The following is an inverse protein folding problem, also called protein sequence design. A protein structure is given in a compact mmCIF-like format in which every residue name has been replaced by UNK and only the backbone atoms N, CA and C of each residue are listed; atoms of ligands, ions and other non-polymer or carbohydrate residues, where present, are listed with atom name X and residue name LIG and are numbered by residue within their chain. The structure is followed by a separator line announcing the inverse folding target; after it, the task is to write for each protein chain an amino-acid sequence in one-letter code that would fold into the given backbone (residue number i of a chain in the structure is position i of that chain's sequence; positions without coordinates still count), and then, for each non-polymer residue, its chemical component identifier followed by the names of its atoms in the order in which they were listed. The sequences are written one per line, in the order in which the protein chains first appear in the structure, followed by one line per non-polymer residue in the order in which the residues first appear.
data_IF_120154144457
#
_entry.id   IF_120154144457
#
_cell.length_a   1.000
_cell.length_b   1.000
_cell.length_c   1.000
_cell.angle_alpha   90.00
_cell.angle_beta   90.00
_cell.angle_gamma   90.00
#
_symmetry.space_group_name_H-M   'P 1'
#
loop_
_entity.id
_entity.type
_entity.pdbx_description
1 polymer ?
#
# COMPACT_ATOMS: atom_id res chain seq x y z
N UNK A 1 -8.94 -16.24 -10.41
CA UNK A 1 -8.66 -15.56 -9.04
C UNK A 1 -9.62 -16.27 -7.95
N UNK A 2 -9.20 -16.42 -6.98
CA UNK A 2 -9.92 -16.83 -5.75
C UNK A 2 -10.79 -15.54 -5.54
N UNK A 3 -12.10 -15.10 -5.43
CA UNK A 3 -12.92 -14.29 -4.72
C UNK A 3 -12.20 -13.50 -3.61
N UNK A 4 -11.95 -12.24 -4.41
CA UNK A 4 -11.68 -11.56 -2.38
C UNK A 4 -12.02 -11.19 -1.47
N UNK A 5 -13.31 -11.85 -1.30
CA UNK A 5 -14.06 -12.80 0.11
C UNK A 5 -13.05 -13.38 0.91
N UNK A 6 -12.55 -14.10 0.39
CA UNK A 6 -11.40 -15.15 1.01
C UNK A 6 -10.35 -14.70 1.89
N UNK A 7 -9.91 -13.66 1.11
CA UNK A 7 -8.79 -13.06 1.88
C UNK A 7 -9.32 -11.75 3.10
N UNK A 8 -10.41 -11.18 2.51
CA UNK A 8 -10.96 -9.77 3.58
C UNK A 8 -11.10 -11.32 4.97
N UNK A 9 -11.85 -12.00 4.71
CA UNK A 9 -12.18 -13.00 5.99
C UNK A 9 -10.78 -12.84 6.79
N UNK A 10 -9.99 -13.49 6.28
CA UNK A 10 -8.26 -13.61 7.34
C UNK A 10 -8.20 -12.32 7.89
N UNK A 11 -8.74 -11.03 7.70
CA UNK A 11 -7.48 -9.79 8.00
C UNK A 11 -8.49 -9.16 8.92
N UNK A 12 -9.90 -9.71 9.08
CA UNK A 12 -10.83 -9.56 10.38
C UNK A 12 -10.40 -10.21 11.52
N UNK A 13 -9.59 -11.46 11.13
CA UNK A 13 -9.62 -12.27 12.29
C UNK A 13 -8.18 -11.98 12.97
N UNK A 14 -7.22 -11.45 11.61
CA UNK A 14 -5.57 -10.83 12.38
C UNK A 14 -6.33 -8.91 12.89
N UNK A 15 -7.23 -8.39 12.77
CA UNK A 15 -7.59 -7.60 12.95
C UNK A 15 -8.05 -7.38 14.68
N UNK A 16 -8.71 -8.91 14.73
CA UNK A 16 -9.10 -8.90 16.11
C UNK A 16 -8.62 -9.50 17.10
N UNK A 17 -7.19 -9.94 16.52
CA UNK A 17 -5.74 -10.26 17.40
C UNK A 17 -5.10 -9.04 18.03
N UNK A 18 -4.81 -7.92 17.02
CA UNK A 18 -4.60 -6.97 17.11
C UNK A 18 -5.25 -5.50 17.83
N UNK A 19 -6.57 -5.93 17.77
CA UNK A 19 -7.57 -4.41 18.45
C UNK A 19 -7.55 -5.09 20.08
N UNK A 20 -8.28 -6.56 20.21
CA UNK A 20 -8.66 -6.98 21.55
C UNK A 20 -7.47 -8.04 22.72
N UNK A 21 -6.79 -8.30 22.03
CA UNK A 21 -5.49 -9.49 22.57
C UNK A 21 -4.53 -8.20 21.92
N UNK A 22 -4.03 -7.58 22.16
CA UNK A 22 -2.69 -6.72 22.11
C UNK A 22 -2.00 -7.73 21.02
N UNK A 23 -2.53 -8.20 20.44
CA UNK A 23 -1.71 -8.99 18.87
C UNK A 23 -2.07 -10.31 19.08
N UNK A 24 -2.01 -11.05 20.05
CA UNK A 24 -1.69 -12.31 20.71
C UNK A 24 -3.09 -13.52 19.83
N UNK A 25 -2.12 -14.36 19.30
CA UNK A 25 -3.30 -15.05 18.49
C UNK A 25 -3.64 -16.26 19.42
N UNK A 26 -5.27 -16.45 20.40
CA UNK A 26 -5.36 -17.43 20.80
C UNK A 26 -6.79 -18.12 20.63
N UNK A 27 -7.40 -19.53 20.99
CA UNK A 27 -7.62 -20.59 20.18
C UNK A 27 -9.08 -20.05 19.74
N UNK A 28 -9.54 -19.11 19.81
CA UNK A 28 -10.58 -18.24 19.14
C UNK A 28 -10.20 -18.03 17.42
N UNK A 29 -9.25 -18.04 17.40
CA UNK A 29 -8.74 -17.61 15.90
C UNK A 29 -8.43 -18.89 15.08
N UNK A 30 -8.14 -20.34 15.66
CA UNK A 30 -7.80 -21.23 15.06
C UNK A 30 -9.16 -22.16 14.98
N UNK A 31 -10.20 -21.38 14.40
CA UNK A 31 -11.39 -22.13 14.25
C UNK A 31 -11.35 -22.97 13.00
N UNK A 32 -11.93 -24.40 13.33
CA UNK A 32 -12.73 -25.00 11.76
C UNK A 32 -11.23 -26.37 12.07
N UNK A 33 -10.64 -25.91 13.18
CA UNK A 33 -9.41 -27.16 13.52
C UNK A 33 -7.84 -26.92 12.29
N UNK A 34 -7.66 -25.27 12.66
CA UNK A 34 -6.72 -24.97 11.82
C UNK A 34 -5.68 -24.87 12.87
N UNK A 35 -4.31 -25.32 12.74
CA UNK A 35 -3.11 -25.09 13.50
C UNK A 35 -2.60 -23.63 13.75
N UNK A 36 -3.08 -22.96 12.62
CA UNK A 36 -2.42 -21.52 12.85
C UNK A 36 -3.44 -20.44 12.22
N UNK A 37 -3.38 -19.71 13.10
CA UNK A 37 -4.21 -18.34 11.82
C UNK A 37 -3.22 -17.56 10.81
N UNK A 38 -3.94 -17.64 9.91
CA UNK A 38 -3.77 -17.49 8.24
C UNK A 38 -4.43 -16.14 8.33
N UNK A 39 -3.23 -15.44 7.65
CA UNK A 39 -3.68 -13.81 7.32
C UNK A 39 -3.17 -14.06 5.58
N UNK A 40 -3.80 -13.65 4.64
CA UNK A 40 -4.15 -13.52 3.43
C UNK A 40 -4.60 -12.23 3.07
N UNK A 41 -3.66 -11.89 1.97
CA UNK A 41 -3.70 -10.59 1.09
C UNK A 41 -3.04 -10.60 -0.64
N UNK A 42 -3.95 -9.73 -1.13
CA UNK A 42 -3.73 -9.37 -2.54
C UNK A 42 -2.19 -8.50 -2.19
N UNK A 43 -1.07 -9.07 -2.38
CA UNK A 43 0.20 -7.54 -3.03
C UNK A 43 0.38 -8.01 -4.29
N UNK A 44 1.41 -7.02 -4.81
CA UNK A 44 1.96 -6.87 -5.98
C UNK A 44 3.52 -7.07 -6.60
N UNK A 45 3.29 -7.73 -7.20
CA UNK A 45 5.08 -7.87 -7.55
C UNK A 45 5.47 -6.97 -9.01
N UNK A 46 6.60 -6.74 -8.96
CA UNK A 46 6.77 -5.66 -10.33
C UNK A 46 8.04 -6.67 -10.56
N UNK A 47 8.20 -6.78 -11.78
CA UNK A 47 8.77 -8.13 -12.77
C UNK A 47 9.59 -7.17 -13.98
N UNK A 48 10.84 -7.16 -13.97
CA UNK A 48 11.61 -6.72 -14.97
C UNK A 48 11.84 -7.47 -16.39
N UNK A 49 11.59 -7.51 -17.82
CA UNK A 49 11.77 -8.10 -18.74
C UNK A 49 12.92 -7.49 -19.47
N UNK A 50 13.73 -7.79 -19.06
CA UNK A 50 15.07 -7.11 -19.93
C UNK A 50 14.84 -7.69 -21.17
N UNK A 51 15.31 -7.21 -22.48
CA UNK A 51 15.53 -7.49 -23.67
C UNK A 51 16.61 -8.31 -24.27
N UNK A 52 16.19 -9.57 -23.76
CA UNK A 52 17.38 -10.78 -24.53
C UNK A 52 17.63 -11.15 -22.92
N UNK A 53 17.26 -10.80 -22.14
CA UNK A 53 17.43 -11.54 -21.18
C UNK A 53 16.32 -12.08 -20.36
N UNK A 54 16.69 -13.05 -19.04
CA UNK A 54 15.35 -13.73 -18.10
C UNK A 54 14.74 -12.70 -17.21
N UNK A 55 13.38 -12.73 -17.17
CA UNK A 55 12.66 -11.71 -16.15
C UNK A 55 13.31 -11.68 -14.64
N UNK A 56 13.08 -10.66 -14.43
CA UNK A 56 13.82 -10.58 -12.72
C UNK A 56 12.60 -10.26 -11.88
N UNK A 57 12.47 -10.44 -10.58
CA UNK A 57 11.62 -9.96 -9.65
C UNK A 57 12.33 -8.89 -9.37
N UNK A 58 11.85 -6.92 -9.57
CA UNK A 58 12.50 -5.99 -8.83
C UNK A 58 12.27 -6.19 -7.31
N UNK A 59 14.10 -5.86 -7.10
CA UNK A 59 14.03 -5.52 -5.46
C UNK A 59 12.65 -3.99 -5.33
N UNK A 60 12.50 -4.37 -4.16
CA UNK A 60 11.62 -2.94 -3.45
C UNK A 60 12.10 -1.68 -3.25
N UNK A 61 13.64 -2.03 -2.91
CA UNK A 61 14.81 -0.67 -2.76
C UNK A 61 15.31 -0.65 -4.45
N UNK A 62 15.20 0.03 -5.12
CA UNK A 62 16.02 0.11 -6.46
C UNK A 62 17.14 1.33 -6.27
N UNK A 63 17.47 1.46 -4.91
CA UNK A 63 18.42 2.39 -4.75
C UNK A 63 18.77 3.57 -5.96
N UNK A 64 19.80 3.69 -6.14
CA UNK A 64 20.26 4.49 -7.52
C UNK A 64 19.69 3.98 -8.81
N UNK A 65 18.25 2.75 -9.56
CA UNK A 65 17.69 2.29 -9.94
C UNK A 65 18.27 1.14 -11.11
N UNK A 66 17.87 0.79 -11.55
CA UNK A 66 18.03 -0.25 -12.88
C UNK A 66 17.98 0.48 -14.12
N UNK A 67 19.43 0.40 -14.85
CA UNK A 67 19.82 0.72 -15.82
C UNK A 67 19.68 -0.38 -16.96
N UNK A 68 19.12 -0.58 -17.62
CA UNK A 68 18.79 -0.97 -19.03
C UNK A 68 18.98 -1.26 -20.18
N UNK A 69 20.76 -1.29 -20.74
CA UNK A 69 21.41 -1.28 -21.87
C UNK A 69 20.35 -1.12 -23.48
N UNK A 70 19.70 -1.81 -23.38
CA UNK A 70 19.07 -2.74 -24.38
C UNK A 70 17.70 -2.36 -24.53
N UNK A 71 16.91 -1.58 -23.14
CA UNK A 71 15.66 -1.41 -22.60
C UNK A 71 14.95 -2.95 -22.09
N UNK A 72 14.19 -2.82 -21.76
CA UNK A 72 12.89 -3.87 -21.16
C UNK A 72 11.36 -3.23 -20.72
N UNK A 73 10.81 -4.28 -20.32
CA UNK A 73 9.86 -4.03 -19.88
C UNK A 73 9.58 -3.63 -18.16
N UNK A 74 8.93 -3.33 -17.59
CA UNK A 74 8.27 -3.39 -16.19
C UNK A 74 6.94 -3.88 -16.61
N UNK A 75 6.60 -5.36 -15.51
CA UNK A 75 5.33 -5.50 -15.41
C UNK A 75 4.55 -5.58 -13.89
N UNK A 76 3.18 -5.05 -13.79
CA UNK A 76 3.16 -5.36 -12.81
C UNK A 76 2.40 -6.51 -12.40
N UNK A 77 2.45 -7.51 -11.70
CA UNK A 77 1.44 -8.30 -11.55
C UNK A 77 0.90 -9.02 -9.56
N UNK A 78 -0.28 -8.95 -9.82
CA UNK A 78 -1.15 -9.14 -8.51
C UNK A 78 -0.91 -10.75 -8.20
N UNK A 79 -0.48 -10.60 -6.80
CA UNK A 79 -0.29 -11.68 -6.01
C UNK A 79 -0.78 -12.06 -4.87
N UNK A 80 -0.92 -13.53 -4.71
CA UNK A 80 -1.56 -13.79 -3.25
C UNK A 80 -0.46 -13.65 -2.26
N UNK A 81 -0.33 -13.01 -1.34
CA UNK A 81 0.23 -13.39 -0.34
C UNK A 81 0.06 -14.16 1.10
N UNK A 82 0.90 -14.83 1.86
CA UNK A 82 0.24 -15.60 2.99
C UNK A 82 0.85 -15.42 3.78
N UNK A 83 0.97 -15.21 4.90
CA UNK A 83 1.56 -15.21 6.48
C UNK A 83 0.68 -16.06 7.52
N UNK A 84 1.44 -16.84 8.18
CA UNK A 84 1.00 -17.50 9.54
C UNK A 84 1.45 -17.50 10.52
N UNK A 85 0.41 -17.39 11.93
CA UNK A 85 0.69 -17.50 13.24
C UNK A 85 0.34 -18.48 13.80
N UNK A 86 1.19 -18.77 15.04
CA UNK A 86 0.74 -20.00 16.19
C UNK A 86 -0.09 -19.80 17.24
N UNK A 87 -0.77 -20.70 18.01
CA UNK A 87 -1.19 -20.14 19.06
C UNK A 87 -0.12 -19.24 20.27
N UNK A 88 -1.13 -18.49 20.64
CA UNK A 88 0.19 -17.15 21.31
C UNK A 88 1.60 -16.57 20.85
N UNK A 89 1.74 -16.95 19.73
CA UNK A 89 2.43 -16.17 18.81
C UNK A 89 1.48 -14.36 18.88
N UNK A 90 2.39 -13.48 19.06
CA UNK A 90 2.16 -12.24 18.55
C UNK A 90 2.29 -11.99 17.29
N UNK A 91 0.86 -11.51 16.34
CA UNK A 91 0.54 -11.17 15.13
C UNK A 91 1.61 -9.81 14.87
N UNK A 92 2.24 -9.84 13.69
CA UNK A 92 3.21 -8.74 13.18
C UNK A 92 3.05 -8.41 12.00
N UNK A 93 3.47 -7.21 11.14
CA UNK A 93 4.27 -7.29 10.17
C UNK A 93 4.99 -6.16 9.78
N UNK A 94 5.92 -6.62 8.60
CA UNK A 94 6.51 -5.88 8.15
C UNK A 94 6.17 -4.40 7.45
N UNK A 95 6.86 -3.61 7.82
CA UNK A 95 6.31 -1.87 6.80
C UNK A 95 6.09 -2.41 5.91
N UNK A 96 6.85 -2.82 4.92
CA UNK A 96 5.94 -3.56 3.41
C UNK A 96 4.74 -4.50 3.33
N UNK A 97 4.84 -5.50 4.38
CA UNK A 97 3.69 -5.83 4.09
C UNK A 97 2.34 -5.33 4.44
N UNK A 98 2.45 -3.98 5.40
CA UNK A 98 1.48 -3.13 5.66
C UNK A 98 1.30 -1.75 4.62
N UNK A 99 2.19 -2.31 4.08
CA UNK A 99 2.29 -0.75 2.70
C UNK A 99 1.37 -1.53 1.85
N UNK A 100 1.78 -3.24 1.18
CA UNK A 100 0.72 -4.11 0.37
C UNK A 100 -0.93 -3.75 0.75
N UNK A 101 -1.04 -3.78 1.98
CA UNK A 101 -2.36 -4.25 2.43
C UNK A 101 -3.18 -2.73 2.25
N UNK A 102 -2.42 -1.67 2.83
CA UNK A 102 -3.20 -0.17 2.53
C UNK A 102 -3.42 0.27 1.10
N UNK A 103 -2.60 0.24 0.64
CA UNK A 103 -2.60 0.77 -1.20
C UNK A 103 -3.73 -0.76 -1.27
N UNK A 104 -4.08 -1.64 -1.51
CA UNK A 104 -5.19 -2.71 -1.98
C UNK A 104 -6.49 -1.46 -0.99
N UNK A 105 -6.55 -1.78 0.18
CA UNK A 105 -7.51 -0.70 1.16
C UNK A 105 -8.04 0.85 0.56
N UNK A 106 -6.97 1.07 0.30
CA UNK A 106 -6.94 3.05 -0.74
C UNK A 106 -7.52 2.36 -1.93
N UNK A 107 -7.54 1.55 -2.87
CA UNK A 107 -7.89 1.44 -3.73
C UNK A 107 -9.37 0.72 -3.69
N UNK A 108 -9.82 0.50 -2.99
CA UNK A 108 -11.30 -0.40 -2.33
C UNK A 108 -11.73 1.16 -1.88
N UNK A 109 -11.40 1.90 -1.11
CA UNK A 109 -11.84 3.20 -0.93
C UNK A 109 -12.31 4.06 -2.42
N UNK A 110 -11.46 4.02 -3.17
CA UNK A 110 -11.93 4.83 -4.17
C UNK A 110 -12.92 4.42 -4.90
N UNK A 111 -12.46 2.81 -5.75
CA UNK A 111 -13.70 2.12 -6.00
C UNK A 111 -15.45 2.41 -5.62
N UNK A 112 -15.11 2.01 -4.31
CA UNK A 112 -16.66 2.22 -3.64
C UNK A 112 -16.90 3.78 -3.70
N UNK A 113 -16.19 4.96 -3.31
CA UNK A 113 -16.69 6.21 -3.57
C UNK A 113 -17.03 6.92 -4.87
N UNK A 114 -16.55 6.30 -6.25
CA UNK A 114 -17.04 6.29 -7.66
C UNK A 114 -17.98 5.62 -7.90
N UNK A 115 -18.59 4.42 -7.05
CA UNK A 115 -19.72 3.72 -7.52
C UNK A 115 -20.90 4.83 -6.43
N UNK A 116 -20.60 5.23 -5.22
CA UNK A 116 -21.28 5.84 -4.27
C UNK A 116 -21.58 6.70 -5.00
N UNK A 117 -20.90 8.06 -5.67
CA UNK A 117 -21.32 9.11 -6.76
C UNK A 117 -21.53 8.91 -8.14
N UNK A 118 -21.56 7.53 -8.17
CA UNK A 118 -22.38 7.39 -9.61
C UNK A 118 -23.71 6.65 -9.33
N UNK A 119 -23.89 6.41 -8.39
CA UNK A 119 -25.35 6.16 -7.56
C UNK A 119 -26.05 7.31 -7.25
N UNK A 120 -25.60 8.06 -6.55
CA UNK A 120 -25.77 9.64 -6.28
C UNK A 120 -25.97 10.10 -7.19
N UNK A 121 -25.39 10.56 -8.28
CA UNK A 121 -25.74 11.29 -9.37
C UNK A 121 -26.86 10.33 -10.86
N UNK A 122 -26.73 9.43 -10.61
CA UNK A 122 -28.20 8.71 -11.07
C UNK A 122 -29.59 9.16 -9.99
N UNK A 123 -29.73 9.57 -9.04
CA UNK A 123 -30.62 9.75 -8.21
C UNK A 123 -30.55 10.82 -7.99
N UNK A 124 -30.60 11.83 -9.03
CA UNK A 124 -30.46 13.28 -8.57
C UNK A 124 -29.90 14.10 -7.69
N UNK A 125 -29.04 13.37 -6.67
CA UNK A 125 -28.57 13.78 -5.53
C UNK A 125 -27.14 14.86 -5.34
N UNK A 126 -26.75 14.94 -6.93
CA UNK A 126 -25.48 15.97 -7.41
C UNK A 126 -25.43 16.77 -8.01
N UNK A 127 -25.43 18.15 -7.60
CA UNK A 127 -25.74 19.11 -8.36
C UNK A 127 -24.53 19.71 -9.07
N UNK A 128 -23.67 19.03 -9.20
CA UNK A 128 -22.27 19.34 -9.81
C UNK A 128 -21.11 18.26 -10.47
N UNK A 129 -20.83 17.99 -11.60
CA UNK A 129 -19.81 17.06 -11.52
C UNK A 129 -18.43 17.46 -10.79
N UNK A 130 -17.75 16.09 -10.06
CA UNK A 130 -16.65 16.34 -9.25
C UNK A 130 -15.52 17.35 -9.62
N UNK A 131 -14.62 17.78 -9.15
CA UNK A 131 -13.71 18.54 -9.21
C UNK A 131 -12.64 17.07 -9.76
N UNK A 132 -12.71 17.59 -11.34
CA UNK A 132 -10.88 16.38 -11.66
C UNK A 132 -9.88 16.73 -11.23
N UNK A 133 -9.70 15.22 -10.40
CA UNK A 133 -8.30 15.01 -9.71
C UNK A 133 -7.09 14.85 -10.36
N UNK A 134 -6.85 16.66 -11.12
CA UNK A 134 -5.57 16.27 -11.63
C UNK A 134 -4.67 15.94 -10.32
N UNK A 135 -3.73 14.61 -10.77
CA UNK A 135 -2.90 14.38 -10.20
C UNK A 135 -1.67 15.54 -10.55
N UNK A 136 -1.36 16.98 -10.09
CA UNK A 136 -0.53 17.67 -10.59
C UNK A 136 1.35 17.09 -10.20
N UNK A 137 2.03 16.18 -10.91
CA UNK A 137 3.35 16.49 -10.49
C UNK A 137 4.01 17.36 -11.22
N UNK A 138 3.87 18.40 -10.02
CA UNK A 138 4.16 19.89 -10.37
C UNK A 138 5.41 19.58 -9.41
N UNK A 139 6.51 19.03 -9.85
CA UNK A 139 7.99 18.58 -8.92
C UNK A 139 8.82 20.53 -9.38
N UNK A 140 8.32 21.35 -8.38
CA UNK A 140 8.77 22.61 -8.19
C UNK A 140 9.88 22.28 -7.22
N UNK A 141 11.07 22.21 -7.51
CA UNK A 141 12.32 22.59 -6.79
C UNK A 141 12.39 24.11 -6.17
N UNK A 142 12.58 24.04 -4.95
CA UNK A 142 12.76 25.81 -4.22
C UNK A 142 14.32 26.09 -4.87
N UNK A 143 13.58 27.08 -5.44
CA UNK A 143 14.69 27.77 -5.91
C UNK A 143 14.95 28.96 -4.42
N UNK A 144 16.25 29.53 -4.38
CA UNK A 144 17.15 29.30 -2.92
C UNK A 144 16.51 31.31 -2.84
N UNK A 145 15.99 31.55 -1.46
CA UNK A 145 15.39 33.12 -1.62
C UNK A 145 16.77 33.77 -1.20
N UNK A 146 17.19 34.62 -1.86
CA UNK A 146 17.95 35.54 -1.78
C UNK A 146 17.48 36.95 -0.98
N UNK A 147 17.92 36.84 0.29
CA UNK A 147 18.23 38.72 0.85
C UNK A 147 17.29 39.24 1.70
N UNK A 148 17.47 38.57 3.12
CA UNK A 148 16.71 39.84 4.06
C UNK A 148 18.08 40.00 5.11
N UNK A 149 18.86 41.41 4.33
CA UNK A 149 19.96 41.52 5.05
C UNK A 149 19.67 41.80 6.62
N UNK A 150 20.09 41.16 7.47
CA UNK A 150 20.37 41.90 9.04
C UNK A 150 22.02 41.95 9.28
N UNK A 151 21.60 43.41 9.83
CA UNK A 151 22.76 43.87 10.78
C UNK A 151 23.00 43.74 12.05
N UNK A 152 24.15 42.83 11.80
CA UNK A 152 24.98 42.54 12.84
C UNK A 152 25.76 43.50 13.35
N UNK A 153 26.08 44.56 14.37
CA UNK A 153 26.80 45.29 14.71
C UNK A 153 27.07 45.42 15.67
N UNK A 154 28.56 45.24 16.37
CA UNK A 154 29.08 45.17 18.13
C UNK A 154 28.83 44.00 18.67
N UNK A 155 30.00 43.29 18.45
CA UNK A 155 30.70 42.77 19.61
C UNK A 155 31.25 43.83 20.35
N UNK A 156 31.26 43.99 21.96
CA UNK A 156 32.08 44.47 22.31
C UNK A 156 32.40 43.15 23.70
N UNK A 157 34.00 43.33 24.08
CA UNK A 157 35.25 42.89 24.64
C UNK A 157 34.38 42.26 26.56
#
# INVERSE_FOLDING_TARGET
MPPHSDCLSTFWDARNCLVHRLGLVGPKDLVGGREHLLVKWIGLDLWLHPVGGEPQLMPLDLGEGIFLRDGGEVQARTVERLLTFELGHQVGFTAHQLSEMLVTALGQCEALMQSLHALAASKGLLDNPPPATSASSDSGSPAPRAGTTIHEGEQRE
#
